data_IF_226316783573
#
_entry.id   IF_226316783573
#
_cell.length_a   1.000
_cell.length_b   1.000
_cell.length_c   1.000
_cell.angle_alpha   90.00
_cell.angle_beta   90.00
_cell.angle_gamma   90.00
#
_symmetry.space_group_name_H-M   'P 1'
#
loop_
_entity.id
_entity.type
_entity.pdbx_description
1 polymer ?
#
# COMPACT_ATOMS: atom_id res chain seq x y z
N UNK A 1 -34.36 -4.17 8.39
CA UNK A 1 -34.28 -2.76 8.64
C UNK A 1 -33.06 -1.76 9.07
N UNK A 2 -33.34 -0.97 8.20
CA UNK A 2 -31.96 0.34 8.29
C UNK A 2 -32.47 1.45 8.59
N UNK A 3 -32.17 2.14 9.53
CA UNK A 3 -32.17 2.99 10.71
C UNK A 3 -33.09 4.58 9.48
N UNK A 4 -32.52 4.34 8.72
CA UNK A 4 -33.50 5.74 7.50
C UNK A 4 -34.99 4.94 7.64
N UNK A 5 -34.94 3.90 6.95
CA UNK A 5 -36.11 3.22 7.06
C UNK A 5 -37.01 3.06 7.95
N UNK A 6 -36.50 2.53 9.34
CA UNK A 6 -37.29 3.06 10.60
C UNK A 6 -37.84 4.28 11.28
N UNK A 7 -37.23 5.31 10.56
CA UNK A 7 -37.67 6.52 10.76
C UNK A 7 -38.74 7.27 9.93
N UNK A 8 -38.64 6.60 9.07
CA UNK A 8 -39.33 6.67 7.79
C UNK A 8 -40.71 6.06 8.45
N UNK A 9 -40.72 4.95 8.41
CA UNK A 9 -41.98 4.24 9.25
C UNK A 9 -42.66 4.98 10.29
N UNK A 10 -41.47 5.20 11.17
CA UNK A 10 -42.28 5.80 12.32
C UNK A 10 -43.03 7.37 11.76
N UNK A 11 -42.05 8.31 11.13
CA UNK A 11 -43.06 9.44 10.78
C UNK A 11 -44.06 9.37 10.06
N UNK A 12 -44.44 8.16 9.00
CA UNK A 12 -45.59 7.90 8.96
C UNK A 12 -46.40 7.36 9.43
N UNK A 13 -45.61 6.42 10.94
CA UNK A 13 -46.80 6.18 11.91
C UNK A 13 -47.66 7.63 12.76
N UNK A 14 -46.32 8.65 13.10
CA UNK A 14 -46.93 9.58 14.18
C UNK A 14 -47.39 10.41 13.14
N UNK A 15 -47.92 10.61 11.38
CA UNK A 15 -48.59 11.28 10.58
C UNK A 15 -49.92 10.61 10.66
N UNK A 16 -49.85 9.37 10.36
CA UNK A 16 -51.03 8.59 10.56
C UNK A 16 -52.27 8.93 12.02
N UNK A 17 -51.43 8.53 13.05
CA UNK A 17 -51.75 8.96 14.53
C UNK A 17 -52.18 10.52 14.47
N UNK A 18 -51.85 11.36 13.79
CA UNK A 18 -51.76 12.84 14.12
C UNK A 18 -53.40 12.93 13.32
N UNK A 19 -53.31 12.65 11.92
CA UNK A 19 -54.46 12.25 10.99
C UNK A 19 -55.94 12.00 11.79
N UNK A 20 -55.59 10.37 12.10
CA UNK A 20 -56.88 9.98 12.64
C UNK A 20 -57.50 10.64 14.24
N UNK A 21 -56.23 11.16 14.63
CA UNK A 21 -56.57 12.14 15.82
C UNK A 21 -57.37 13.63 15.37
N UNK A 22 -57.18 14.11 14.54
CA UNK A 22 -57.62 15.06 14.06
C UNK A 22 -59.45 14.72 13.36
N UNK A 23 -59.41 13.78 12.66
CA UNK A 23 -60.59 13.34 12.80
C UNK A 23 -61.76 12.96 13.11
N UNK A 24 -60.95 12.31 14.23
CA UNK A 24 -61.71 12.10 15.50
C UNK A 24 -62.35 13.16 16.43
N UNK A 25 -61.34 14.50 16.09
CA UNK A 25 -61.70 15.70 16.64
C UNK A 25 -63.38 16.10 16.14
N UNK A 26 -62.87 16.07 14.74
CA UNK A 26 -63.85 16.54 13.50
C UNK A 26 -65.55 16.09 13.75
N UNK A 27 -65.73 16.38 14.77
CA UNK A 27 -67.00 15.67 15.46
C UNK A 27 -68.46 15.88 14.11
N UNK A 28 -68.38 17.35 13.54
CA UNK A 28 -69.31 17.88 12.66
C UNK A 28 -69.68 17.17 11.17
N UNK A 29 -68.76 16.05 10.93
CA UNK A 29 -68.92 15.64 9.85
C UNK A 29 -69.77 14.33 9.75
N UNK A 30 -69.70 13.50 11.28
CA UNK A 30 -70.18 12.50 11.33
C UNK A 30 -72.19 11.94 10.78
N UNK A 31 -72.65 13.33 11.10
CA UNK A 31 -74.33 13.27 10.63
C UNK A 31 -75.05 13.51 9.25
N UNK A 32 -74.00 13.38 8.27
CA UNK A 32 -74.01 13.72 7.08
C UNK A 32 -73.76 12.49 6.30
N UNK A 33 -73.32 11.30 6.91
CA UNK A 33 -72.56 10.21 6.02
C UNK A 33 -73.90 9.38 5.91
N UNK A 34 -73.98 8.58 4.51
CA UNK A 34 -75.01 7.92 4.38
C UNK A 34 -74.60 6.16 4.99
N UNK A 35 -75.07 5.23 5.33
CA UNK A 35 -75.11 4.15 5.87
C UNK A 35 -73.92 3.64 4.90
N UNK A 36 -73.78 3.49 3.66
CA UNK A 36 -72.73 2.66 3.13
C UNK A 36 -71.35 3.67 3.34
N UNK A 37 -71.35 5.30 3.41
CA UNK A 37 -69.89 5.33 3.65
C UNK A 37 -69.78 5.56 4.82
N UNK A 38 -70.60 5.28 5.76
CA UNK A 38 -70.37 4.99 7.27
C UNK A 38 -69.75 3.59 7.66
N UNK A 39 -69.86 3.07 6.70
CA UNK A 39 -69.25 1.30 6.46
C UNK A 39 -67.93 1.50 5.86
N UNK A 40 -67.72 2.57 5.27
CA UNK A 40 -66.47 2.59 4.77
C UNK A 40 -65.67 3.37 5.58
N UNK A 41 -65.83 4.36 5.95
CA UNK A 41 -65.40 4.67 7.20
C UNK A 41 -64.44 4.39 8.39
N UNK A 42 -65.71 3.66 8.77
CA UNK A 42 -65.00 2.46 9.92
C UNK A 42 -63.99 1.46 9.48
N UNK A 43 -64.47 1.01 8.24
CA UNK A 43 -63.79 0.07 7.96
C UNK A 43 -61.88 0.64 7.62
N UNK A 44 -62.17 1.69 7.13
CA UNK A 44 -60.91 2.93 6.83
C UNK A 44 -60.28 2.93 8.09
N UNK A 45 -61.48 3.65 9.19
CA UNK A 45 -60.57 3.82 10.39
C UNK A 45 -59.77 2.54 10.95
N UNK A 46 -60.48 1.06 10.96
CA UNK A 46 -60.26 0.19 11.58
C UNK A 46 -58.85 -0.58 10.62
N UNK A 47 -58.79 -0.27 9.43
CA UNK A 47 -57.72 -0.70 8.92
C UNK A 47 -56.00 0.13 9.13
N UNK A 48 -56.26 1.24 9.01
CA UNK A 48 -55.54 2.71 9.65
C UNK A 48 -55.00 2.11 10.91
N UNK A 49 -55.96 1.71 12.06
CA UNK A 49 -55.54 2.14 13.10
C UNK A 49 -54.95 -0.02 13.14
N UNK A 50 -55.49 -0.68 12.66
CA UNK A 50 -54.59 -1.81 12.75
C UNK A 50 -53.28 -2.01 12.10
N UNK A 51 -52.86 -1.29 11.35
CA UNK A 51 -51.36 -0.65 10.88
C UNK A 51 -50.92 0.00 11.49
N UNK A 52 -51.38 1.09 12.62
CA UNK A 52 -50.74 1.95 13.37
C UNK A 52 -50.00 0.50 14.67
N UNK A 53 -51.21 -0.35 15.07
CA UNK A 53 -51.00 -1.40 16.00
C UNK A 53 -49.63 -2.29 15.69
N UNK A 54 -49.87 -2.42 14.42
CA UNK A 54 -48.83 -3.31 13.76
C UNK A 54 -47.14 -3.00 13.55
N UNK A 55 -47.32 -1.75 13.72
CA UNK A 55 -46.00 -0.59 13.24
C UNK A 55 -45.52 -0.38 14.91
N UNK A 56 -46.36 -0.21 15.87
CA UNK A 56 -45.60 -0.41 17.26
C UNK A 56 -45.47 -1.61 17.55
N UNK A 57 -46.09 -3.07 17.51
CA UNK A 57 -45.65 -4.59 17.81
C UNK A 57 -43.96 -4.42 16.84
N UNK A 58 -43.87 -4.16 16.10
CA UNK A 58 -42.46 -4.20 15.36
C UNK A 58 -41.75 -3.44 16.18
N UNK A 59 -41.72 -2.53 16.59
CA UNK A 59 -40.90 -1.23 17.62
C UNK A 59 -40.96 -1.31 19.23
N UNK A 60 -42.00 -2.37 19.67
CA UNK A 60 -42.04 -2.89 21.09
C UNK A 60 -40.91 -4.04 20.99
N UNK A 61 -40.25 -4.89 20.58
CA UNK A 61 -39.19 -5.44 20.07
C UNK A 61 -38.09 -4.96 20.67
N UNK A 62 -37.22 -5.18 22.30
CA UNK A 62 -36.08 -4.42 22.57
C UNK A 62 -35.08 -4.65 21.94
N UNK A 63 -35.13 -5.72 21.14
CA UNK A 63 -33.65 -6.35 20.07
C UNK A 63 -33.59 -5.28 19.17
N UNK A 64 -34.98 -5.53 18.22
CA UNK A 64 -34.49 -4.46 17.14
C UNK A 64 -34.40 -3.13 17.44
N UNK A 65 -34.94 -2.42 18.75
CA UNK A 65 -34.55 -1.17 19.63
C UNK A 65 -33.34 -0.99 20.16
N UNK A 66 -32.71 -1.96 20.44
CA UNK A 66 -31.32 -1.92 20.87
C UNK A 66 -30.74 -1.84 19.42
N UNK A 67 -30.60 -2.69 18.41
CA UNK A 67 -29.75 -2.21 17.26
C UNK A 67 -30.16 -1.21 16.72
N UNK A 68 -31.00 -0.27 16.80
CA UNK A 68 -31.10 0.41 16.88
C UNK A 68 -30.17 1.44 16.54
N UNK A 69 -30.41 0.97 18.27
CA UNK A 69 -29.86 2.57 19.10
C UNK A 69 -28.38 2.20 18.24
N UNK A 70 -27.66 1.01 18.62
CA UNK A 70 -25.98 0.50 18.27
C UNK A 70 -25.93 1.63 16.81
N UNK A 71 -26.76 1.14 15.81
CA UNK A 71 -26.31 1.46 14.28
C UNK A 71 -26.91 3.11 14.75
N UNK A 72 -27.34 4.14 15.12
CA UNK A 72 -27.05 5.50 15.61
C UNK A 72 -25.41 5.82 16.78
N UNK A 73 -25.16 5.06 17.39
CA UNK A 73 -24.78 5.00 18.15
C UNK A 73 -23.28 5.24 17.07
N UNK A 74 -23.16 3.90 16.40
CA UNK A 74 -21.86 3.95 15.39
C UNK A 74 -21.73 5.08 14.69
N UNK A 75 -22.98 5.45 13.93
CA UNK A 75 -23.26 6.60 13.03
C UNK A 75 -22.00 7.98 13.82
N UNK A 76 -22.96 8.29 14.46
CA UNK A 76 -22.28 9.16 15.86
C UNK A 76 -21.04 9.22 16.32
N UNK A 77 -20.52 7.86 16.19
CA UNK A 77 -19.07 7.86 16.89
C UNK A 77 -18.38 8.08 15.19
N UNK A 78 -18.88 7.73 13.99
CA UNK A 78 -18.21 8.30 12.39
C UNK A 78 -17.79 9.53 12.16
N UNK A 79 -18.90 9.66 12.75
CA UNK A 79 -19.37 11.39 12.31
C UNK A 79 -18.10 12.39 13.43
N UNK A 80 -17.80 11.75 14.75
CA UNK A 80 -17.33 12.20 15.15
C UNK A 80 -15.57 12.34 15.23
N UNK A 81 -15.60 10.98 14.87
CA UNK A 81 -13.90 10.61 14.18
C UNK A 81 -13.66 11.12 12.68
N UNK A 82 -14.94 11.31 11.71
CA UNK A 82 -14.76 12.06 10.55
C UNK A 82 -14.10 13.08 10.93
N UNK A 83 -14.57 14.09 11.78
CA UNK A 83 -14.61 15.13 12.37
C UNK A 83 -13.15 15.65 12.87
N UNK A 84 -12.54 14.77 13.49
CA UNK A 84 -11.46 14.49 14.07
C UNK A 84 -10.50 14.32 13.35
N UNK A 85 -10.29 13.57 12.73
CA UNK A 85 -9.46 12.83 11.62
C UNK A 85 -9.20 14.11 10.69
N UNK A 86 -10.33 14.97 9.67
CA UNK A 86 -10.04 16.11 9.30
C UNK A 86 -9.46 16.74 10.13
N UNK A 87 -9.66 17.55 11.33
CA UNK A 87 -8.52 18.13 11.69
C UNK A 87 -7.24 17.78 12.17
N UNK A 88 -6.95 16.54 12.48
CA UNK A 88 -5.38 16.41 12.22
C UNK A 88 -4.85 16.08 11.47
N UNK A 89 -5.63 16.01 9.73
CA UNK A 89 -4.82 16.44 8.51
C UNK A 89 -5.02 17.31 8.16
N UNK A 90 -5.49 18.67 8.74
CA UNK A 90 -5.58 19.58 8.46
C UNK A 90 -4.29 20.19 9.36
N UNK A 91 -4.09 19.91 10.79
CA UNK A 91 -2.77 20.11 11.36
C UNK A 91 -1.71 19.48 11.26
N UNK A 92 -1.15 18.51 10.71
CA UNK A 92 -0.33 18.14 9.92
C UNK A 92 0.15 19.09 8.72
N UNK A 93 -0.83 19.06 8.36
CA UNK A 93 -0.62 19.97 6.42
C UNK A 93 -0.21 21.36 6.90
N UNK A 94 -0.76 21.85 8.18
CA UNK A 94 0.00 23.03 8.37
C UNK A 94 1.31 23.29 9.11
N UNK A 95 1.81 21.81 9.71
CA UNK A 95 3.19 21.57 10.48
C UNK A 95 4.02 21.54 9.38
N UNK A 96 3.73 20.97 8.26
CA UNK A 96 4.18 21.06 6.70
C UNK A 96 4.77 21.80 6.35
N UNK A 97 3.99 22.63 5.83
CA UNK A 97 4.03 24.41 5.64
C UNK A 97 4.74 24.91 6.27
N UNK A 98 4.57 25.08 7.79
CA UNK A 98 5.81 25.86 8.82
C UNK A 98 6.82 25.47 8.34
N UNK A 99 7.00 23.81 8.18
CA UNK A 99 8.53 23.32 8.21
C UNK A 99 8.77 23.71 6.78
N UNK A 100 8.48 23.90 6.10
CA UNK A 100 8.91 24.16 4.74
C UNK A 100 9.24 25.53 4.40
N UNK A 101 8.23 26.89 5.40
CA UNK A 101 8.33 27.87 4.93
C UNK A 101 9.84 28.18 5.85
N UNK A 102 10.36 27.36 7.11
CA UNK A 102 11.42 27.35 7.62
C UNK A 102 12.62 27.12 6.89
N UNK A 103 12.60 25.44 6.39
CA UNK A 103 13.24 25.30 5.11
C UNK A 103 13.73 26.18 3.63
N UNK A 104 12.33 27.10 3.34
CA UNK A 104 12.72 27.76 2.60
C UNK A 104 13.59 29.37 2.82
N UNK A 105 13.17 29.96 4.18
CA UNK A 105 14.17 30.36 4.99
C UNK A 105 15.67 30.37 4.91
N UNK A 106 15.49 29.26 5.43
CA UNK A 106 17.19 28.44 5.71
C UNK A 106 18.08 28.78 4.61
N UNK A 107 17.52 28.11 3.63
CA UNK A 107 17.99 28.14 2.00
C UNK A 107 18.05 29.44 1.83
N UNK A 108 17.28 30.46 2.09
CA UNK A 108 17.38 31.38 1.64
C UNK A 108 18.83 32.67 2.03
N UNK A 109 18.30 32.13 3.63
CA UNK A 109 20.23 32.96 4.19
C UNK A 109 21.07 32.06 4.15
N UNK A 110 21.15 30.98 3.68
CA UNK A 110 22.28 30.02 3.01
C UNK A 110 22.59 30.87 1.49
N UNK A 111 21.92 30.85 0.74
CA UNK A 111 21.97 31.15 -0.14
C UNK A 111 22.47 32.81 -0.60
N UNK A 112 22.07 33.84 0.43
CA UNK A 112 22.45 34.78 0.67
C UNK A 112 23.69 35.47 1.19
N UNK A 113 23.83 34.49 2.57
CA UNK A 113 25.32 34.63 3.15
C UNK A 113 26.62 33.86 2.35
N UNK A 114 25.76 32.69 1.87
CA UNK A 114 27.32 32.00 1.30
C UNK A 114 28.13 33.19 0.13
N UNK A 115 27.30 34.01 -0.60
CA UNK A 115 28.21 35.16 -1.61
C UNK A 115 29.06 35.83 -0.88
N UNK A 116 28.51 36.40 0.12
CA UNK A 116 29.25 37.41 0.87
C UNK A 116 30.16 36.85 2.19
N UNK A 117 30.08 36.21 2.86
CA UNK A 117 31.10 34.95 3.49
C UNK A 117 32.25 34.49 2.58
N UNK A 118 31.83 33.34 1.25
CA UNK A 118 32.51 33.54 0.46
C UNK A 118 33.42 34.48 -0.35
N UNK A 119 32.46 35.81 -0.36
CA UNK A 119 33.58 36.96 -1.13
C UNK A 119 34.71 37.66 0.31
N UNK A 120 34.30 37.38 1.04
CA UNK A 120 34.48 38.07 2.70
C UNK A 120 36.11 36.96 2.69
N UNK A 121 35.41 35.89 2.82
CA UNK A 121 37.01 34.76 2.83
C UNK A 121 37.80 34.73 1.67
N UNK A 122 37.16 34.62 0.47
CA UNK A 122 38.21 35.33 -0.88
C UNK A 122 39.20 36.43 -0.51
N UNK A 123 38.62 37.56 -0.04
CA UNK A 123 39.57 38.68 0.43
C UNK A 123 40.12 38.39 1.61
N UNK A 124 39.93 37.67 2.19
CA UNK A 124 40.98 37.34 3.74
C UNK A 124 42.16 36.33 3.11
N UNK A 125 41.83 35.23 2.49
CA UNK A 125 42.06 34.12 2.14
C UNK A 125 43.45 34.98 1.38
N UNK A 126 43.22 35.99 0.43
CA UNK A 126 44.37 36.70 -0.30
C UNK A 126 45.20 37.51 0.65
N UNK A 127 45.23 37.80 2.01
CA UNK A 127 45.51 37.89 2.91
C UNK A 127 46.75 37.26 3.75
N UNK A 128 46.05 36.18 3.66
CA UNK A 128 46.43 34.87 5.11
C UNK A 128 47.37 33.90 4.18
N UNK A 129 47.38 34.09 2.96
CA UNK A 129 47.63 32.53 1.97
C UNK A 129 49.22 32.07 2.47
N UNK A 130 49.44 32.16 3.66
CA UNK A 130 51.14 31.68 3.94
C UNK A 130 51.04 30.76 4.90
N UNK A 131 50.07 31.18 5.94
CA UNK A 131 50.19 30.80 7.30
C UNK A 131 49.21 29.65 7.68
N UNK A 132 47.66 29.22 6.97
CA UNK A 132 46.69 29.09 7.31
C UNK A 132 46.20 27.39 7.39
N UNK A 133 46.90 27.39 6.06
CA UNK A 133 46.41 25.89 5.12
C UNK A 133 47.50 24.87 5.98
N UNK A 134 48.28 25.04 7.21
CA UNK A 134 48.49 23.93 7.81
C UNK A 134 47.83 23.81 8.98
N UNK A 135 47.22 24.59 9.50
CA UNK A 135 46.59 24.43 10.69
C UNK A 135 45.42 23.70 10.46
N UNK A 136 44.59 24.52 9.51
CA UNK A 136 42.69 23.59 9.29
C UNK A 136 43.14 22.08 8.72
N UNK A 137 44.04 21.88 7.68
CA UNK A 137 44.69 20.70 7.81
C UNK A 137 45.05 19.83 8.79
N UNK A 138 45.57 20.36 10.04
CA UNK A 138 45.72 19.90 11.13
C UNK A 138 44.39 19.22 12.25
N UNK A 139 43.41 20.29 11.61
CA UNK A 139 41.57 20.67 12.53
C UNK A 139 41.09 19.44 12.09
N UNK A 140 40.96 19.58 10.40
CA UNK A 140 40.43 18.07 9.78
C UNK A 140 41.45 16.97 10.28
N UNK A 141 42.67 16.73 10.31
CA UNK A 141 42.89 15.45 10.89
C UNK A 141 42.56 15.19 11.86
N UNK A 142 42.32 16.06 12.98
CA UNK A 142 42.10 15.40 14.56
C UNK A 142 40.49 15.30 14.27
N UNK A 143 39.56 15.68 13.49
CA UNK A 143 38.54 15.46 13.36
C UNK A 143 38.32 14.17 12.77
N UNK A 144 38.92 13.77 11.34
CA UNK A 144 38.85 12.47 10.92
C UNK A 144 39.23 11.32 11.59
N UNK A 145 40.51 12.17 12.53
CA UNK A 145 40.76 10.67 13.84
C UNK A 145 39.56 10.51 15.00
N UNK A 146 38.78 11.53 15.09
CA UNK A 146 37.60 10.82 16.31
C UNK A 146 36.60 10.61 15.72
N UNK A 147 36.62 10.81 14.01
CA UNK A 147 34.81 10.40 13.50
C UNK A 147 35.39 8.52 13.07
N UNK A 148 36.79 8.07 13.05
CA UNK A 148 36.97 7.22 12.70
C UNK A 148 37.00 5.84 13.94
N UNK A 149 37.43 6.90 15.00
CA UNK A 149 37.10 6.13 16.41
C UNK A 149 35.78 5.76 16.53
N UNK A 150 34.88 6.77 16.31
CA UNK A 150 33.16 6.63 16.80
C UNK A 150 32.46 6.06 16.33
N UNK A 151 33.21 5.65 14.46
CA UNK A 151 32.54 4.62 13.58
C UNK A 151 33.31 3.13 13.66
N UNK A 152 34.20 3.00 14.44
CA UNK A 152 35.26 1.72 14.97
C UNK A 152 33.86 1.13 16.19
N UNK A 153 34.01 2.04 17.45
CA UNK A 153 32.80 1.83 18.05
C UNK A 153 31.61 1.56 17.82
N UNK A 154 30.99 2.07 16.74
CA UNK A 154 29.69 1.82 16.09
C UNK A 154 29.79 0.08 15.34
N UNK A 155 30.68 0.04 14.46
CA UNK A 155 30.70 -1.25 13.82
C UNK A 155 30.68 -2.14 14.94
N UNK A 156 31.58 -2.20 16.12
CA UNK A 156 31.75 -3.05 17.37
C UNK A 156 30.31 -3.12 18.36
N UNK A 157 29.44 -2.23 18.29
CA UNK A 157 28.16 -2.78 18.58
C UNK A 157 27.28 -3.35 17.87
N UNK A 158 27.88 -3.01 16.37
CA UNK A 158 26.99 -3.92 15.39
C UNK A 158 27.24 -4.82 15.62
N UNK A 159 28.36 -5.19 15.46
CA UNK A 159 28.36 -7.04 15.70
C UNK A 159 28.63 -7.68 17.14
N UNK A 160 28.15 -6.85 17.93
CA UNK A 160 27.60 -7.30 19.12
C UNK A 160 26.01 -7.58 19.09
N UNK A 161 25.49 -6.82 18.61
CA UNK A 161 23.99 -7.19 18.46
C UNK A 161 23.68 -8.11 17.28
N UNK A 162 24.82 -7.98 16.30
CA UNK A 162 24.42 -9.24 15.13
C UNK A 162 24.71 -10.42 15.88
N UNK A 163 25.82 -10.57 17.04
CA UNK A 163 25.91 -12.34 17.67
C UNK A 163 24.92 -12.17 18.41
N UNK A 164 24.59 -11.53 19.16
CA UNK A 164 23.34 -11.35 20.39
C UNK A 164 22.06 -12.32 19.37
N UNK A 165 21.68 -11.62 17.87
CA UNK A 165 20.77 -12.00 17.01
C UNK A 165 20.93 -13.20 16.49
N UNK A 166 22.18 -13.73 15.94
CA UNK A 166 22.44 -15.03 15.53
C UNK A 166 22.15 -16.15 17.09
N UNK A 167 22.52 -15.65 17.96
CA UNK A 167 22.43 -16.68 19.06
C UNK A 167 20.66 -16.72 19.48
N UNK A 168 19.97 -15.81 19.01
CA UNK A 168 18.72 -15.91 19.15
C UNK A 168 18.26 -16.26 17.58
N UNK A 169 18.85 -16.63 17.02
CA UNK A 169 18.10 -17.53 15.55
C UNK A 169 18.47 -16.42 14.25
N UNK A 170 18.96 -15.60 14.24
CA UNK A 170 18.61 -14.35 13.17
C UNK A 170 19.84 -14.75 12.48
N UNK A 171 19.74 -14.78 10.67
CA UNK A 171 21.24 -14.99 9.83
C UNK A 171 20.87 -13.23 9.05
N UNK A 172 22.23 -13.17 9.33
CA UNK A 172 22.64 -12.16 8.95
C UNK A 172 23.84 -12.24 7.77
N UNK A 173 23.36 -12.25 6.15
CA UNK A 173 23.86 -12.45 4.83
C UNK A 173 25.87 -11.41 4.49
N UNK A 174 25.61 -10.88 5.66
CA UNK A 174 27.20 -9.83 5.16
C UNK A 174 27.93 -10.64 5.29
N UNK A 175 28.29 -11.38 6.39
CA UNK A 175 29.65 -12.12 7.18
C UNK A 175 29.35 -13.91 6.96
N UNK A 176 28.52 -14.22 6.17
CA UNK A 176 28.34 -15.98 6.04
C UNK A 176 29.00 -16.19 4.98
N UNK A 177 30.26 -16.02 4.20
CA UNK A 177 30.33 -16.00 2.91
C UNK A 177 31.26 -17.62 2.61
N UNK A 178 30.88 -18.43 3.13
CA UNK A 178 31.30 -19.45 2.59
C UNK A 178 30.86 -19.76 0.73
N UNK A 179 29.81 -19.59 0.85
CA UNK A 179 29.07 -19.49 -0.35
C UNK A 179 29.28 -18.14 -1.66
N UNK A 180 29.34 -16.83 -1.28
CA UNK A 180 29.54 -15.95 -2.14
C UNK A 180 31.30 -15.95 -2.53
N UNK A 181 32.02 -16.23 -1.49
CA UNK A 181 34.13 -16.24 -2.13
C UNK A 181 33.61 -17.45 -2.94
N UNK A 182 32.74 -18.80 -2.84
CA UNK A 182 33.17 -19.77 -4.09
C UNK A 182 32.54 -19.35 -5.30
N UNK A 183 31.28 -18.69 -5.45
CA UNK A 183 31.03 -18.36 -6.53
C UNK A 183 31.55 -17.14 -7.04
N UNK A 184 32.05 -16.08 -6.54
CA UNK A 184 33.50 -15.02 -6.88
C UNK A 184 34.07 -16.32 -7.70
N UNK A 185 34.97 -16.68 -6.97
CA UNK A 185 36.21 -17.84 -7.38
C UNK A 185 35.94 -18.58 -8.35
N UNK A 186 34.72 -19.05 -8.52
CA UNK A 186 33.83 -19.78 -9.81
C UNK A 186 34.02 -19.01 -11.10
N UNK A 187 33.48 -17.39 -10.55
CA UNK A 187 33.59 -16.65 -11.65
C UNK A 187 35.07 -17.01 -12.13
N UNK A 188 36.02 -16.29 -11.42
CA UNK A 188 37.52 -15.85 -11.86
C UNK A 188 38.49 -16.80 -12.87
N UNK A 189 37.67 -17.88 -12.62
CA UNK A 189 38.36 -19.29 -13.33
C UNK A 189 37.32 -19.46 -14.68
N UNK A 190 36.26 -19.06 -14.88
CA UNK A 190 35.60 -18.97 -16.12
C UNK A 190 35.77 -17.91 -16.78
N UNK A 191 36.12 -16.61 -16.44
CA UNK A 191 37.09 -15.34 -17.46
C UNK A 191 37.93 -15.74 -17.66
N UNK A 192 38.94 -16.76 -17.06
CA UNK A 192 40.30 -17.19 -17.90
C UNK A 192 40.18 -18.13 -18.30
N UNK A 193 39.25 -18.53 -19.04
CA UNK A 193 38.44 -20.11 -19.63
C UNK A 193 38.14 -19.39 -21.14
N UNK A 194 38.14 -18.38 -20.89
CA UNK A 194 37.18 -17.70 -22.48
C UNK A 194 37.76 -16.49 -23.21
N UNK A 195 39.25 -16.52 -22.78
CA UNK A 195 39.93 -16.27 -23.71
C UNK A 195 40.72 -17.22 -24.84
N UNK A 196 39.81 -16.77 -26.77
CA UNK A 196 40.20 -17.48 -27.24
C UNK A 196 41.50 -17.00 -27.94
N UNK A 197 42.64 -17.91 -27.81
CA UNK A 197 43.49 -18.25 -28.78
C UNK A 197 43.86 -18.60 -29.55
N UNK A 198 43.29 -17.35 -30.99
CA UNK A 198 43.25 -17.68 -32.47
C UNK A 198 44.94 -18.39 -32.85
N UNK A 199 44.64 -19.70 -33.10
CA UNK A 199 45.58 -20.26 -34.22
C UNK A 199 44.67 -21.76 -34.43
N UNK A 200 43.85 -21.97 -35.42
CA UNK A 200 44.39 -22.75 -37.03
C UNK A 200 43.45 -22.82 -37.39
N UNK A 201 43.66 -22.40 -38.73
CA UNK A 201 43.23 -22.56 -40.13
C UNK A 201 43.24 -23.07 -40.16
N UNK A 202 41.56 -24.59 -41.38
CA UNK A 202 42.01 -24.66 -42.37
C UNK A 202 40.46 -24.89 -42.92
N UNK A 203 40.11 -24.44 -44.50
CA UNK A 203 38.51 -24.44 -44.73
C UNK A 203 38.20 -25.81 -45.52
N UNK A 204 37.22 -25.98 -46.09
CA UNK A 204 36.13 -25.00 -46.78
C UNK A 204 34.84 -25.16 -46.65
N UNK A 205 33.94 -24.86 -47.52
CA UNK A 205 31.91 -24.31 -47.43
C UNK A 205 31.65 -25.20 -48.62
N UNK A 206 30.50 -25.48 -48.94
CA UNK A 206 29.27 -24.84 -47.81
C UNK A 206 27.58 -25.94 -48.32
N UNK A 207 26.88 -25.62 -46.67
CA UNK A 207 25.48 -25.51 -47.26
C UNK A 207 24.21 -24.97 -46.54
N UNK A 208 23.80 -24.13 -47.07
CA UNK A 208 23.04 -23.64 -45.84
C UNK A 208 21.56 -24.67 -45.82
N UNK A 209 21.60 -25.17 -44.34
CA UNK A 209 20.15 -25.07 -43.86
C UNK A 209 19.99 -24.30 -42.67
N UNK A 210 18.53 -23.44 -43.35
CA UNK A 210 18.06 -22.79 -42.01
C UNK A 210 17.16 -23.65 -41.34
N UNK A 211 18.20 -24.28 -40.26
CA UNK A 211 17.35 -25.36 -39.05
C UNK A 211 17.12 -24.13 -38.23
N UNK A 212 15.75 -23.69 -37.71
CA UNK A 212 15.66 -22.86 -36.48
C UNK A 212 16.04 -23.91 -35.36
N UNK A 213 17.43 -23.70 -34.90
CA UNK A 213 17.77 -24.17 -33.92
C UNK A 213 16.62 -23.79 -32.59
N UNK A 214 15.85 -24.28 -32.46
CA UNK A 214 15.31 -24.16 -30.91
C UNK A 214 16.32 -24.00 -30.22
N UNK A 215 16.45 -22.98 -29.56
CA UNK A 215 17.36 -22.41 -27.93
C UNK A 215 16.86 -23.66 -27.16
N UNK A 216 17.53 -24.62 -26.92
CA UNK A 216 17.13 -25.08 -25.90
C UNK A 216 17.12 -24.69 -24.50
N UNK A 217 15.98 -24.38 -23.83
CA UNK A 217 16.24 -23.70 -22.54
C UNK A 217 17.42 -24.01 -21.76
N UNK A 218 18.21 -23.40 -21.29
CA UNK A 218 19.39 -23.59 -19.99
C UNK A 218 18.76 -24.23 -19.07
N UNK A 219 17.84 -25.06 -18.97
CA UNK A 219 17.79 -25.93 -17.57
C UNK A 219 18.70 -25.74 -16.23
N UNK A 220 17.80 -24.73 -15.32
CA UNK A 220 18.88 -24.74 -13.65
C UNK A 220 19.36 -25.77 -13.48
N UNK A 221 20.80 -26.20 -12.96
CA UNK A 221 21.24 -27.23 -12.61
C UNK A 221 20.32 -27.92 -10.80
N UNK A 222 19.79 -27.00 -10.12
CA UNK A 222 19.03 -27.57 -9.43
C UNK A 222 17.51 -27.62 -9.02
N UNK A 223 17.36 -27.38 -10.33
CA UNK A 223 15.74 -27.66 -10.63
C UNK A 223 15.02 -29.55 -10.49
N UNK A 224 14.48 -29.63 -10.00
CA UNK A 224 14.36 -31.25 -9.61
C UNK A 224 13.11 -30.95 -10.46
N UNK A 225 11.84 -30.13 -11.07
CA UNK A 225 10.81 -29.95 -11.64
C UNK A 225 10.84 -30.30 -13.08
N UNK A 226 11.74 -30.86 -13.71
CA UNK A 226 12.12 -31.24 -15.51
C UNK A 226 10.80 -32.40 -15.36
N UNK A 227 10.90 -33.25 -14.47
CA UNK A 227 10.43 -34.68 -14.73
C UNK A 227 8.96 -34.77 -14.30
N UNK A 228 8.46 -33.36 -13.69
CA UNK A 228 6.38 -33.86 -12.98
C UNK A 228 6.23 -33.04 -14.30
N UNK A 229 4.98 -33.39 -14.30
CA UNK A 229 3.91 -33.11 -16.13
C UNK A 229 3.22 -31.58 -15.72
N UNK A 230 3.90 -30.98 -15.37
CA UNK A 230 4.17 -29.36 -15.15
C UNK A 230 3.73 -29.30 -16.57
N UNK A 231 2.49 -27.95 -16.74
CA UNK A 231 2.71 -27.28 -17.72
C UNK A 231 3.41 -26.47 -18.79
N UNK A 232 4.61 -27.25 -20.07
CA UNK A 232 5.67 -26.98 -20.59
C UNK A 232 5.28 -25.08 -20.72
N UNK A 233 4.64 -24.70 -20.94
CA UNK A 233 4.08 -23.17 -21.36
C UNK A 233 4.63 -22.31 -19.97
N UNK A 234 3.83 -22.96 -18.81
CA UNK A 234 3.89 -21.77 -17.60
C UNK A 234 5.62 -21.92 -17.40
N UNK A 235 6.54 -23.65 -17.43
CA UNK A 235 7.35 -24.00 -17.00
C UNK A 235 8.56 -22.70 -17.88
N UNK A 236 8.35 -22.91 -19.12
CA UNK A 236 8.98 -22.15 -19.92
C UNK A 236 8.73 -20.59 -19.87
N UNK A 237 8.16 -19.89 -19.43
CA UNK A 237 8.11 -18.52 -19.18
C UNK A 237 9.03 -18.61 -18.21
N UNK A 238 8.88 -19.27 -16.70
CA UNK A 238 9.52 -19.18 -15.60
C UNK A 238 11.38 -19.44 -15.82
N UNK A 239 11.29 -20.59 -16.31
CA UNK A 239 12.88 -20.61 -17.20
C UNK A 239 13.34 -19.90 -17.49
N UNK A 240 12.86 -19.30 -18.69
CA UNK A 240 13.01 -18.01 -20.02
C UNK A 240 13.66 -16.99 -19.11
N UNK A 241 13.18 -16.41 -17.70
CA UNK A 241 13.32 -15.20 -17.55
C UNK A 241 15.37 -14.80 -16.97
N UNK A 242 15.50 -16.08 -16.68
CA UNK A 242 17.03 -15.99 -15.83
C UNK A 242 17.80 -16.45 -17.23
N UNK A 243 17.66 -16.51 -18.68
CA UNK A 243 18.15 -17.05 -19.56
C UNK A 243 18.17 -16.16 -20.71
N UNK A 244 17.28 -14.85 -20.43
CA UNK A 244 17.53 -13.86 -21.82
C UNK A 244 16.82 -12.43 -21.18
N UNK A 245 17.28 -11.22 -21.24
CA UNK A 245 17.15 -9.97 -20.34
C UNK A 245 15.87 -9.19 -21.57
N UNK A 246 15.38 -10.09 -22.60
CA UNK A 246 14.40 -9.98 -23.23
C UNK A 246 13.31 -9.96 -22.83
N UNK A 247 13.62 -11.44 -22.16
CA UNK A 247 12.28 -12.54 -21.89
C UNK A 247 12.20 -11.74 -20.34
N UNK A 248 13.38 -11.89 -19.79
CA UNK A 248 12.92 -10.60 -18.27
C UNK A 248 12.35 -9.76 -18.62
N UNK A 249 12.59 -8.46 -19.34
CA UNK A 249 11.66 -7.53 -19.97
C UNK A 249 10.15 -7.84 -19.88
N UNK A 250 9.80 -8.31 -20.85
CA UNK A 250 8.67 -8.41 -21.21
C UNK A 250 7.85 -9.02 -20.05
N UNK A 251 8.41 -10.23 -19.17
CA UNK A 251 7.66 -11.18 -18.30
C UNK A 251 7.37 -9.78 -16.84
N UNK A 252 8.28 -8.55 -16.89
CA UNK A 252 8.29 -7.70 -15.66
C UNK A 252 7.02 -6.91 -16.55
N UNK A 253 6.75 -6.69 -17.67
CA UNK A 253 5.75 -5.49 -18.45
C UNK A 253 4.88 -6.24 -18.21
N UNK A 254 4.82 -7.87 -17.92
CA UNK A 254 3.28 -8.10 -18.09
C UNK A 254 3.23 -8.13 -16.28
N UNK A 255 4.03 -8.63 -15.76
CA UNK A 255 3.45 -7.98 -13.96
C UNK A 255 3.14 -6.52 -13.69
N UNK A 256 3.54 -6.14 -14.47
CA UNK A 256 3.49 -4.32 -14.12
C UNK A 256 2.43 -4.09 -14.71
N UNK A 257 1.18 -4.71 -15.32
CA UNK A 257 -0.16 -4.57 -15.81
C UNK A 257 -0.92 -5.27 -14.89
N UNK A 258 -0.62 -6.06 -13.85
CA UNK A 258 -1.34 -6.12 -13.16
C UNK A 258 -1.12 -5.60 -11.57
N UNK A 259 -0.09 -4.60 -11.26
CA UNK A 259 0.48 -3.66 -10.22
C UNK A 259 -0.21 -2.71 -10.27
N UNK A 260 -0.06 -2.10 -11.99
CA UNK A 260 0.27 -0.20 -11.79
C UNK A 260 -1.73 -0.47 -12.14
N UNK A 261 -1.93 0.53 -10.67
CA UNK A 261 -3.08 0.93 -10.76
C UNK A 261 -3.73 2.13 -12.22
N UNK A 262 -4.20 1.45 -13.23
CA UNK A 262 -4.42 2.47 -14.28
C UNK A 262 -4.98 3.97 -13.50
N UNK A 263 -4.74 5.09 -12.96
CA UNK A 263 -5.45 6.32 -12.20
C UNK A 263 -6.42 6.89 -13.79
N UNK A 264 -6.61 6.45 -14.41
CA UNK A 264 -7.68 6.84 -15.53
C UNK A 264 -9.18 6.73 -14.62
N UNK A 265 -9.65 8.06 -13.89
CA UNK A 265 -10.78 8.56 -13.32
C UNK A 265 -11.86 8.97 -14.73
N UNK A 266 -12.15 7.33 -15.38
CA UNK A 266 -12.93 7.42 -16.31
C UNK A 266 -14.27 6.63 -15.40
N UNK A 267 -15.16 7.31 -14.47
CA UNK A 267 -15.98 6.88 -14.08
C UNK A 267 -17.28 6.55 -14.56
N UNK A 268 -17.26 6.18 -15.77
CA UNK A 268 -18.26 5.16 -17.18
C UNK A 268 -18.28 4.29 -17.15
N UNK A 269 -17.06 3.10 -16.45
CA UNK A 269 -17.74 1.62 -16.94
C UNK A 269 -17.45 0.90 -15.43
N UNK A 270 -18.57 0.64 -15.00
CA UNK A 270 -18.54 -0.06 -13.37
C UNK A 270 -18.04 -1.66 -13.50
N UNK A 271 -17.02 -2.30 -14.76
CA UNK A 271 -16.31 -2.87 -14.61
C UNK A 271 -15.12 -2.62 -14.69
N UNK A 272 -14.29 -1.49 -14.90
CA UNK A 272 -12.88 -1.25 -15.35
C UNK A 272 -11.65 -1.23 -13.68
N UNK A 273 -13.09 -1.52 -12.68
CA UNK A 273 -12.31 -1.13 -11.35
C UNK A 273 -11.85 -2.56 -10.84
N UNK A 274 -11.85 -3.67 -11.40
CA UNK A 274 -11.41 -5.09 -11.37
C UNK A 274 -10.17 -4.90 -11.15
N UNK A 275 -9.23 -4.80 -9.81
CA UNK A 275 -7.73 -5.51 -9.39
C UNK A 275 -7.73 -6.63 -10.60
N UNK A 276 -6.89 -6.21 -11.60
CA UNK A 276 -6.23 -7.62 -12.59
C UNK A 276 -5.88 -8.54 -11.66
N UNK A 277 -5.57 -8.32 -10.22
CA UNK A 277 -5.52 -9.85 -9.45
C UNK A 277 -6.60 -10.23 -8.97
N UNK A 278 -7.26 -11.25 -9.78
CA UNK A 278 -8.11 -12.66 -8.75
C UNK A 278 -8.23 -12.63 -7.47
N UNK A 279 -9.31 -11.84 -6.58
CA UNK A 279 -9.19 -11.97 -5.25
C UNK A 279 -9.24 -13.81 -4.76
N UNK A 280 -8.97 -14.61 -5.81
CA UNK A 280 -8.75 -16.09 -5.03
C UNK A 280 -7.83 -16.80 -5.21
N UNK A 281 -6.39 -16.14 -6.24
CA UNK A 281 -5.59 -17.36 -6.61
C UNK A 281 -4.67 -17.92 -5.35
N UNK A 282 -4.59 -17.53 -4.35
CA UNK A 282 -3.88 -18.54 -3.78
C UNK A 282 -3.96 -18.45 -2.52
N UNK A 283 -4.64 -19.17 -0.87
CA UNK A 283 -4.70 -19.21 -0.29
C UNK A 283 -3.01 -19.37 0.59
N UNK A 284 -2.78 -18.23 1.05
CA UNK A 284 -1.40 -17.66 1.79
C UNK A 284 -0.95 -19.51 2.67
N UNK A 285 -0.08 -19.97 2.53
CA UNK A 285 0.50 -21.24 3.73
C UNK A 285 1.41 -20.57 4.62
N UNK A 286 0.48 -21.58 5.57
CA UNK A 286 1.20 -21.20 7.28
C UNK A 286 2.76 -20.75 7.39
N UNK A 287 3.05 -19.75 7.89
CA UNK A 287 2.05 -18.78 9.10
C UNK A 287 1.62 -17.87 8.08
N UNK A 288 1.89 -17.58 6.71
CA UNK A 288 1.29 -16.24 6.44
C UNK A 288 0.15 -15.79 6.38
N UNK A 289 -0.07 -15.22 7.44
CA UNK A 289 -1.45 -14.48 7.32
C UNK A 289 -1.94 -13.36 7.40
N UNK A 290 -3.01 -12.54 7.24
CA UNK A 290 -2.85 -11.30 7.32
C UNK A 290 -2.70 -10.44 8.92
N UNK A 291 -2.67 -11.78 9.77
CA UNK A 291 -2.23 -11.39 10.87
C UNK A 291 -0.39 -11.13 10.97
N UNK A 292 0.00 -12.44 10.00
CA UNK A 292 1.39 -12.41 10.24
C UNK A 292 1.85 -10.80 9.91
N UNK A 293 1.32 -10.49 8.81
CA UNK A 293 1.63 -9.23 7.74
C UNK A 293 1.52 -8.30 8.44
N UNK A 294 0.80 -8.01 9.58
CA UNK A 294 0.08 -6.51 10.85
C UNK A 294 1.69 -6.61 11.58
N UNK A 295 2.44 -7.37 11.37
CA UNK A 295 3.52 -7.36 12.85
C UNK A 295 4.89 -6.94 11.57
N UNK A 296 4.91 -7.01 10.09
CA UNK A 296 5.78 -6.07 9.78
C UNK A 296 5.93 -4.28 9.43
N UNK A 297 4.94 -4.22 9.98
CA UNK A 297 4.95 -2.87 9.49
C UNK A 297 5.05 -2.05 10.84
#
# INVERSE_FOLDING_TARGET
MSLNEAKKQLADAIAKYEHLKLKLSDKDNLESYSEQEWHAHLSNLGLQTAQLINTSRVYDDDNLLNLLKRKQNKLKRHRAWKKKHKKRVQQKKKQQLKKNEKWIKDIEWKVTVAPSVNAAAIAAAKTAASSETQQQQSNNKKLIKTLSKKLALLTEIRALRRKKLESQGHFFADEGDAFFNKVKEWHQRNETANVPTQDEQQSPPPQQQQQQEKKQLVIHPEDTWHHMGIDKVAYNYWCGSGQSLETLLNTRRLWDQYILLNNSDDDLNPHANLHKVPPTFVTPAPPANAIWASYLL
#
